data_IF_210760450706
#
_entry.id   IF_210760450706
#
_cell.length_a   1.000
_cell.length_b   1.000
_cell.length_c   1.000
_cell.angle_alpha   90.00
_cell.angle_beta   90.00
_cell.angle_gamma   90.00
#
_symmetry.space_group_name_H-M   'P 1'
#
loop_
_entity.id
_entity.type
_entity.pdbx_description
1 polymer ?
#
# COMPACT_ATOMS: atom_id res chain seq x y z
N UNK A 1 -26.02 40.91 32.31
CA UNK A 1 -26.56 41.14 30.82
C UNK A 1 -25.39 40.87 29.58
N UNK A 2 -23.88 40.97 29.92
CA UNK A 2 -23.00 40.92 28.59
C UNK A 2 -22.81 39.91 27.94
N UNK A 3 -23.09 38.69 28.29
CA UNK A 3 -22.89 37.34 28.12
C UNK A 3 -23.82 36.75 26.44
N UNK A 4 -25.00 37.53 26.80
CA UNK A 4 -26.30 37.11 25.39
C UNK A 4 -26.04 37.58 24.44
N UNK A 5 -24.94 38.50 24.50
CA UNK A 5 -24.67 39.25 23.15
C UNK A 5 -23.61 38.49 22.08
N UNK A 6 -22.91 37.64 22.82
CA UNK A 6 -21.86 36.61 22.03
C UNK A 6 -22.12 36.01 21.14
N UNK A 7 -23.22 34.83 21.96
CA UNK A 7 -23.95 33.91 21.84
C UNK A 7 -25.31 34.21 20.27
N UNK A 8 -25.76 35.05 20.70
CA UNK A 8 -26.78 36.07 19.36
C UNK A 8 -25.86 36.54 18.30
N UNK A 9 -24.57 37.15 18.60
CA UNK A 9 -23.48 37.23 17.37
C UNK A 9 -23.04 35.81 16.57
N UNK A 10 -22.80 34.72 17.39
CA UNK A 10 -22.47 33.79 16.43
C UNK A 10 -23.33 33.10 15.91
N UNK A 11 -24.74 32.80 16.69
CA UNK A 11 -26.07 32.43 15.69
C UNK A 11 -26.22 33.66 14.64
N UNK A 12 -25.96 34.92 14.77
CA UNK A 12 -26.65 35.36 13.77
C UNK A 12 -25.75 35.37 12.17
N UNK A 13 -24.58 35.01 12.17
CA UNK A 13 -23.62 34.44 11.72
C UNK A 13 -23.55 33.46 10.66
N UNK A 14 -24.01 32.39 11.47
CA UNK A 14 -24.33 31.11 10.95
C UNK A 14 -25.74 31.13 10.36
N UNK A 15 -26.53 31.86 10.98
CA UNK A 15 -27.84 32.02 10.10
C UNK A 15 -27.49 32.74 8.63
N UNK A 16 -26.73 34.01 8.89
CA UNK A 16 -26.58 34.77 8.06
C UNK A 16 -25.54 33.41 6.42
N UNK A 17 -25.04 32.88 6.72
CA UNK A 17 -24.29 32.03 6.41
C UNK A 17 -25.37 30.49 5.17
N UNK A 18 -25.97 30.25 6.27
CA UNK A 18 -26.93 29.31 6.10
C UNK A 18 -28.00 30.24 4.48
N UNK A 19 -28.38 31.72 4.97
CA UNK A 19 -29.36 32.32 4.32
C UNK A 19 -28.45 32.46 2.65
N UNK A 20 -27.09 32.87 2.65
CA UNK A 20 -26.17 32.48 1.61
C UNK A 20 -26.06 31.88 1.08
N UNK A 21 -25.95 30.49 1.31
CA UNK A 21 -25.66 28.87 1.22
C UNK A 21 -27.02 28.31 0.29
N UNK A 22 -28.68 29.13 0.84
CA UNK A 22 -29.63 28.58 0.21
C UNK A 22 -29.89 29.66 -0.97
N UNK A 23 -29.44 30.67 -0.55
CA UNK A 23 -29.52 32.02 -1.98
C UNK A 23 -28.58 31.92 -2.93
N UNK A 24 -27.44 30.62 -3.08
CA UNK A 24 -26.97 30.90 -4.26
C UNK A 24 -27.46 29.88 -5.22
N UNK A 25 -27.47 30.35 -6.18
CA UNK A 25 -27.73 29.83 -7.36
C UNK A 25 -27.35 28.67 -7.96
N UNK A 26 -25.94 28.88 -7.32
CA UNK A 26 -24.91 27.61 -7.89
C UNK A 26 -24.57 26.07 -6.74
N UNK A 27 -25.13 25.50 -7.10
CA UNK A 27 -25.16 24.04 -5.85
C UNK A 27 -23.43 23.79 -5.92
N UNK A 28 -22.67 24.20 -6.40
CA UNK A 28 -21.33 24.23 -6.14
C UNK A 28 -20.53 25.34 -5.03
N UNK A 29 -20.86 26.18 -4.92
CA UNK A 29 -21.34 27.41 -3.93
C UNK A 29 -21.81 27.35 -2.99
N UNK A 30 -23.21 26.73 -2.70
CA UNK A 30 -23.69 26.31 -1.79
C UNK A 30 -22.95 24.95 -0.48
N UNK A 31 -22.51 23.99 -1.54
CA UNK A 31 -21.57 22.59 -1.33
C UNK A 31 -20.05 23.40 -0.45
N UNK A 32 -19.58 24.37 -0.91
CA UNK A 32 -18.62 24.66 -0.73
C UNK A 32 -18.46 25.49 0.88
N UNK A 33 -19.84 26.46 0.79
CA UNK A 33 -20.11 27.11 1.98
C UNK A 33 -20.35 26.03 3.30
N UNK A 34 -21.06 24.88 2.80
CA UNK A 34 -21.80 23.63 4.40
C UNK A 34 -20.47 22.84 4.48
N UNK A 35 -19.20 22.59 3.18
CA UNK A 35 -19.05 21.56 3.74
C UNK A 35 -17.29 22.00 4.37
N UNK A 36 -16.87 24.02 3.91
CA UNK A 36 -16.16 24.34 4.38
C UNK A 36 -15.85 25.01 5.71
N UNK A 37 -16.97 26.16 5.23
CA UNK A 37 -17.12 26.98 6.36
C UNK A 37 -17.71 26.80 7.73
N UNK A 38 -18.71 25.60 7.86
CA UNK A 38 -19.43 25.58 8.88
C UNK A 38 -18.56 24.39 9.50
N UNK A 39 -17.60 23.36 9.41
CA UNK A 39 -16.78 22.85 9.93
C UNK A 39 -15.58 24.15 10.62
N UNK A 40 -14.73 24.48 9.99
CA UNK A 40 -14.27 25.73 10.35
C UNK A 40 -14.46 26.43 11.80
N UNK A 41 -16.11 26.57 11.19
CA UNK A 41 -16.56 27.76 12.38
C UNK A 41 -16.53 26.71 13.85
N UNK A 42 -16.77 25.64 13.81
CA UNK A 42 -16.93 24.77 14.71
C UNK A 42 -15.63 24.28 15.33
N UNK A 43 -14.76 24.07 14.36
CA UNK A 43 -13.46 24.22 15.22
C UNK A 43 -13.11 25.27 15.58
N UNK A 44 -13.45 26.48 15.13
CA UNK A 44 -12.81 27.49 16.13
C UNK A 44 -13.82 28.26 17.41
N UNK A 45 -14.78 27.56 17.09
CA UNK A 45 -15.85 27.36 18.45
C UNK A 45 -15.11 26.44 19.32
N UNK A 46 -14.79 25.79 19.26
CA UNK A 46 -13.98 24.63 20.25
C UNK A 46 -12.65 25.27 20.87
N UNK A 47 -12.08 25.71 19.76
CA UNK A 47 -10.47 26.34 20.37
C UNK A 47 -11.29 27.40 20.98
N UNK A 48 -11.77 28.47 21.00
CA UNK A 48 -12.15 29.45 21.87
C UNK A 48 -12.80 29.18 23.15
N UNK A 49 -13.44 28.03 23.18
CA UNK A 49 -14.35 27.47 24.36
C UNK A 49 -12.80 26.60 24.93
N UNK A 50 -12.08 26.24 24.23
CA UNK A 50 -10.54 25.56 24.91
C UNK A 50 -10.34 26.90 26.14
N UNK A 51 -9.74 28.00 25.16
CA UNK A 51 -8.65 29.10 25.66
C UNK A 51 -9.90 30.22 26.47
N UNK A 52 -11.22 29.83 26.59
CA UNK A 52 -12.02 30.53 27.64
C UNK A 52 -12.16 29.46 28.71
N UNK A 53 -11.81 28.40 28.66
CA UNK A 53 -11.70 27.29 30.05
C UNK A 53 -10.43 27.95 30.56
N UNK A 54 -9.20 27.41 29.75
CA UNK A 54 -8.20 28.04 30.54
C UNK A 54 -7.66 28.98 30.87
N UNK A 55 -8.58 30.68 30.82
CA UNK A 55 -8.18 32.01 30.98
C UNK A 55 -9.35 31.77 32.51
N UNK A 56 -10.20 31.15 32.45
CA UNK A 56 -11.43 31.00 33.68
C UNK A 56 -10.16 29.63 35.07
N UNK A 57 -9.54 28.68 34.17
CA UNK A 57 -8.70 28.24 35.30
C UNK A 57 -7.54 29.37 35.39
N UNK A 58 -6.76 30.01 34.98
CA UNK A 58 -6.09 30.98 35.82
C UNK A 58 -6.51 31.78 36.27
N UNK A 59 -7.57 32.44 36.11
CA UNK A 59 -8.10 33.74 36.80
C UNK A 59 -8.66 32.96 38.26
N UNK A 60 -9.44 31.41 38.22
CA UNK A 60 -9.59 30.94 39.24
C UNK A 60 -7.85 30.68 40.23
N UNK A 61 -7.02 30.83 39.59
CA UNK A 61 -5.57 30.41 40.70
C UNK A 61 -5.36 28.88 40.52
N UNK A 62 -6.31 28.04 39.50
CA UNK A 62 -5.96 26.71 39.10
C UNK A 62 -4.28 26.31 39.04
N UNK A 63 -4.02 27.06 38.30
CA UNK A 63 -2.46 27.14 37.53
C UNK A 63 -1.60 27.67 38.91
N UNK A 64 -1.53 26.83 39.68
CA UNK A 64 -0.15 27.24 40.49
C UNK A 64 0.98 26.56 40.07
N UNK A 65 2.01 26.76 40.28
CA UNK A 65 3.72 26.09 39.94
C UNK A 65 3.42 24.91 39.85
N UNK A 66 2.61 23.97 41.29
CA UNK A 66 2.19 22.56 41.51
C UNK A 66 1.85 21.97 40.79
N UNK A 67 0.53 22.89 39.78
CA UNK A 67 -0.31 21.98 39.49
C UNK A 67 -0.08 21.88 37.44
N UNK A 68 0.42 22.96 37.39
CA UNK A 68 1.40 23.12 35.87
C UNK A 68 2.85 22.28 35.75
N UNK A 69 3.36 21.94 36.95
CA UNK A 69 4.35 21.04 37.03
C UNK A 69 3.66 19.62 36.75
N UNK A 70 2.16 19.19 37.65
CA UNK A 70 1.96 17.73 37.25
C UNK A 70 1.13 17.89 35.59
N UNK A 71 0.76 18.80 35.62
CA UNK A 71 -0.11 18.85 34.01
C UNK A 71 1.67 18.50 33.11
N UNK A 72 2.87 18.51 33.37
CA UNK A 72 4.13 18.69 32.53
C UNK A 72 4.40 17.39 32.50
N UNK A 73 4.60 16.56 33.94
CA UNK A 73 4.82 15.35 34.15
C UNK A 73 4.11 14.36 33.19
N UNK A 74 2.44 14.60 33.49
CA UNK A 74 1.79 13.77 32.65
C UNK A 74 1.74 13.71 31.08
N UNK A 75 2.11 15.36 30.74
CA UNK A 75 1.67 15.02 29.10
C UNK A 75 3.22 14.49 28.79
N UNK A 76 4.66 14.37 29.45
CA UNK A 76 6.19 13.75 29.07
C UNK A 76 5.72 12.34 29.68
N UNK A 77 4.81 11.98 30.45
CA UNK A 77 4.77 10.52 30.56
C UNK A 77 3.89 10.12 29.57
N UNK A 78 2.83 10.54 29.09
CA UNK A 78 2.02 9.74 28.26
C UNK A 78 2.68 10.16 26.63
N UNK A 79 3.84 11.19 26.46
CA UNK A 79 4.51 11.30 25.16
C UNK A 79 5.60 10.40 25.61
N UNK A 80 6.28 9.74 26.37
CA UNK A 80 7.15 8.68 26.66
C UNK A 80 6.65 7.08 25.96
N UNK A 81 5.31 6.83 27.07
CA UNK A 81 4.20 5.53 27.06
C UNK A 81 4.39 5.65 25.66
N UNK A 82 3.52 6.91 24.38
CA UNK A 82 3.33 6.71 23.42
C UNK A 82 4.92 6.13 22.53
N UNK A 83 5.71 6.81 22.95
CA UNK A 83 7.06 5.92 22.21
C UNK A 83 7.36 4.75 22.56
N UNK A 84 7.09 4.57 23.59
CA UNK A 84 7.72 3.16 23.95
C UNK A 84 6.77 1.66 23.27
N UNK A 85 5.36 2.41 23.25
CA UNK A 85 4.44 1.86 22.52
C UNK A 85 4.52 1.77 20.85
N UNK A 86 4.98 2.63 20.27
CA UNK A 86 5.34 2.18 19.09
C UNK A 86 6.75 2.08 19.12
N UNK A 87 7.49 1.85 19.72
CA UNK A 87 9.14 0.92 19.61
C UNK A 87 8.27 -0.33 19.68
N UNK A 88 7.89 -0.60 20.68
CA UNK A 88 7.37 -2.72 20.86
C UNK A 88 6.62 -2.55 19.85
N UNK A 89 5.71 -2.35 19.33
CA UNK A 89 4.78 -2.30 17.72
C UNK A 89 5.94 -2.37 16.76
N UNK A 90 6.57 -1.68 16.79
CA UNK A 90 7.81 -1.84 15.63
C UNK A 90 8.35 -3.63 15.73
N UNK A 91 9.39 -3.66 17.14
CA UNK A 91 9.73 -4.57 17.66
C UNK A 91 9.13 -5.93 17.29
N UNK A 92 7.86 -5.90 17.39
CA UNK A 92 6.78 -7.19 17.21
C UNK A 92 6.72 -7.33 15.86
N UNK A 93 6.76 -6.10 14.93
CA UNK A 93 6.72 -6.61 13.35
C UNK A 93 7.88 -7.05 13.09
N UNK A 94 9.12 -6.17 13.23
CA UNK A 94 10.37 -6.67 13.09
C UNK A 94 10.71 -8.54 13.19
N UNK A 95 10.31 -8.59 14.56
CA UNK A 95 10.74 -10.04 14.98
C UNK A 95 9.52 -10.98 13.94
N UNK A 96 8.15 -10.89 13.72
CA UNK A 96 7.72 -11.58 12.52
C UNK A 96 8.29 -11.55 11.43
N UNK A 97 8.46 -10.48 11.47
CA UNK A 97 9.52 -10.79 10.06
C UNK A 97 10.41 -11.65 10.13
N UNK A 98 11.65 -11.71 11.00
CA UNK A 98 12.89 -12.33 11.35
C UNK A 98 12.21 -14.11 9.99
N UNK A 99 10.56 -14.69 10.77
CA UNK A 99 10.46 -15.76 9.90
C UNK A 99 10.87 -15.94 8.72
N UNK A 100 11.22 -14.94 7.91
CA UNK A 100 11.10 -14.87 6.54
C UNK A 100 12.43 -13.51 6.14
N UNK A 101 13.47 -14.55 6.40
CA UNK A 101 14.97 -13.48 5.95
C UNK A 101 14.85 -13.17 4.71
N UNK A 102 14.37 -13.74 3.80
CA UNK A 102 14.75 -13.45 2.20
C UNK A 102 14.13 -12.19 1.64
N UNK A 103 12.57 -12.22 2.60
CA UNK A 103 11.78 -11.25 1.82
C UNK A 103 11.94 -10.09 2.27
N UNK A 104 12.65 -9.13 1.36
CA UNK A 104 13.11 -7.65 1.35
C UNK A 104 11.93 -7.11 0.79
N UNK A 105 11.27 -5.46 1.33
CA UNK A 105 10.20 -4.83 1.29
C UNK A 105 11.30 -3.94 0.65
N UNK A 106 10.85 -3.13 -0.31
CA UNK A 106 11.12 -1.47 -0.55
C UNK A 106 9.71 -1.14 -0.92
N UNK A 107 9.34 -0.25 -0.50
CA UNK A 107 8.32 1.21 -0.69
C UNK A 107 8.79 2.35 -0.45
N UNK A 108 8.00 3.24 -1.41
CA UNK A 108 8.45 4.46 -1.65
C UNK A 108 7.58 5.25 -0.39
N UNK A 109 7.78 6.12 -0.07
CA UNK A 109 6.94 7.43 0.58
C UNK A 109 7.35 8.53 -0.67
N UNK A 110 6.33 9.15 -1.20
CA UNK A 110 6.14 10.53 -1.79
C UNK A 110 6.27 11.68 -0.33
N UNK A 111 7.49 12.09 -0.27
CA UNK A 111 7.47 13.51 0.56
C UNK A 111 7.65 14.79 -0.31
N UNK A 112 5.79 15.58 -0.37
CA UNK A 112 6.10 16.69 -0.75
C UNK A 112 6.70 17.35 -0.02
N UNK A 113 7.68 18.80 -0.33
CA UNK A 113 7.77 18.89 -2.31
C UNK A 113 8.71 18.62 -3.24
N UNK A 114 9.63 17.62 -2.38
CA UNK A 114 10.57 16.88 -3.17
C UNK A 114 10.30 15.81 -3.34
N UNK A 115 10.29 15.15 -4.50
CA UNK A 115 9.89 13.74 -5.76
C UNK A 115 11.20 12.96 -5.22
N UNK A 116 11.21 12.18 -3.65
CA UNK A 116 12.01 12.02 -3.03
C UNK A 116 11.59 10.04 -2.79
N UNK A 117 11.87 8.91 -3.64
CA UNK A 117 11.68 7.88 -3.07
C UNK A 117 12.75 7.58 -1.69
N UNK A 118 12.10 6.47 -1.15
CA UNK A 118 12.67 6.21 -0.10
C UNK A 118 12.48 4.93 0.40
N UNK A 119 13.84 3.92 0.53
CA UNK A 119 13.71 2.34 0.22
C UNK A 119 13.55 1.94 1.72
N UNK A 120 12.57 1.35 2.19
CA UNK A 120 12.81 0.74 3.36
C UNK A 120 13.05 -0.73 3.13
N UNK A 121 14.60 -1.29 4.01
CA UNK A 121 14.93 -2.71 3.52
C UNK A 121 14.27 -3.24 5.08
N UNK A 122 13.67 -4.38 4.45
CA UNK A 122 12.73 -5.16 6.02
C UNK A 122 13.84 -5.84 7.03
N UNK A 123 15.15 -6.10 6.19
CA UNK A 123 15.72 -7.21 7.05
C UNK A 123 16.69 -6.22 8.14
N UNK A 124 17.16 -5.07 7.67
CA UNK A 124 17.44 -4.23 8.50
C UNK A 124 17.21 -3.04 9.42
N UNK A 125 15.50 -3.12 8.76
CA UNK A 125 14.69 -1.97 9.24
C UNK A 125 14.83 -0.84 9.06
N UNK A 126 15.98 -0.21 7.49
CA UNK A 126 16.29 0.78 7.39
C UNK A 126 15.92 1.50 6.52
N UNK A 127 15.70 2.66 6.59
CA UNK A 127 15.67 3.58 5.49
C UNK A 127 16.34 4.38 4.39
N UNK A 128 16.57 3.95 3.33
CA UNK A 128 17.91 4.64 2.81
C UNK A 128 17.34 5.34 1.39
N UNK A 129 17.63 6.42 1.55
CA UNK A 129 17.74 7.73 0.70
C UNK A 129 17.91 7.52 -0.66
N UNK A 130 17.53 7.44 -2.15
CA UNK A 130 18.15 7.32 -3.46
C UNK A 130 18.61 8.90 -3.80
N UNK A 131 20.15 9.12 -2.83
CA UNK A 131 20.68 9.44 -3.89
C UNK A 131 21.66 8.86 -3.97
N UNK A 132 22.01 7.81 -3.31
CA UNK A 132 23.32 6.79 -3.39
C UNK A 132 22.85 5.98 -4.96
N UNK A 133 23.21 6.30 -6.03
CA UNK A 133 23.32 5.79 -7.48
C UNK A 133 23.01 4.05 -7.48
N UNK A 134 22.06 3.52 -7.04
CA UNK A 134 21.46 2.36 -7.48
C UNK A 134 21.55 2.02 -9.12
N UNK A 135 22.46 1.89 -9.54
CA UNK A 135 22.52 1.33 -11.22
C UNK A 135 21.43 0.17 -11.01
N UNK A 136 20.30 0.11 -11.55
CA UNK A 136 19.53 -0.82 -11.67
C UNK A 136 20.13 -1.83 -12.84
N UNK A 137 20.34 -2.73 -12.78
CA UNK A 137 20.72 -3.75 -13.66
C UNK A 137 19.86 -4.44 -14.30
N UNK A 138 18.83 -3.69 -15.05
CA UNK A 138 17.87 -3.89 -16.05
C UNK A 138 18.51 -4.75 -16.91
N UNK A 139 18.40 -5.87 -17.22
CA UNK A 139 18.94 -6.81 -18.00
C UNK A 139 17.93 -5.60 -19.87
N UNK A 140 18.47 -4.95 -20.50
CA UNK A 140 17.72 -4.32 -21.45
C UNK A 140 16.61 -5.00 -21.97
N UNK A 141 15.27 -5.08 -21.40
CA UNK A 141 14.41 -5.59 -21.67
C UNK A 141 14.20 -5.45 -23.86
N UNK A 142 14.67 -4.33 -24.42
CA UNK A 142 14.65 -3.99 -25.68
C UNK A 142 15.16 -5.50 -26.26
N UNK A 143 16.46 -6.49 -25.97
CA UNK A 143 17.40 -7.67 -26.13
C UNK A 143 16.16 -8.93 -26.32
N UNK A 144 15.43 -9.19 -25.47
CA UNK A 144 14.80 -10.34 -24.93
C UNK A 144 13.49 -9.76 -25.93
N UNK A 145 12.55 -8.66 -26.16
CA UNK A 145 11.27 -8.63 -26.93
C UNK A 145 12.05 -9.07 -28.30
N UNK A 146 13.36 -8.26 -28.75
CA UNK A 146 13.80 -9.00 -30.03
C UNK A 146 14.37 -10.59 -30.63
N UNK A 147 14.40 -10.93 -29.35
CA UNK A 147 14.47 -13.07 -29.64
C UNK A 147 13.14 -13.35 -30.04
N UNK A 148 12.34 -12.63 -29.90
CA UNK A 148 10.95 -13.52 -29.93
C UNK A 148 10.12 -12.65 -31.04
N UNK A 149 10.12 -13.58 -32.26
CA UNK A 149 9.58 -12.74 -33.79
C UNK A 149 7.79 -12.32 -32.71
N UNK A 150 7.44 -11.83 -32.59
CA UNK A 150 6.07 -10.78 -31.92
C UNK A 150 4.95 -11.65 -33.16
N UNK A 151 4.33 -12.08 -32.80
CA UNK A 151 3.55 -12.34 -34.12
C UNK A 151 2.02 -11.31 -33.81
N UNK A 152 1.70 -11.34 -32.58
CA UNK A 152 0.89 -10.53 -32.23
C UNK A 152 1.12 -8.90 -31.16
N UNK A 153 1.17 -7.97 -31.64
CA UNK A 153 1.08 -6.45 -31.33
C UNK A 153 0.73 -6.41 -29.87
N UNK A 154 0.84 -7.38 -28.96
CA UNK A 154 0.67 -7.34 -27.46
C UNK A 154 1.26 -6.88 -27.14
N UNK A 155 1.48 -6.40 -26.17
CA UNK A 155 2.38 -5.86 -24.89
C UNK A 155 2.57 -6.63 -23.99
N UNK A 156 3.78 -7.05 -23.49
CA UNK A 156 4.77 -7.52 -22.60
C UNK A 156 4.47 -6.65 -21.16
N UNK A 157 4.10 -7.07 -20.37
CA UNK A 157 3.85 -6.66 -18.79
C UNK A 157 4.52 -7.12 -17.89
N UNK A 158 5.09 -8.02 -17.63
CA UNK A 158 5.92 -8.73 -17.08
C UNK A 158 6.60 -10.42 -17.13
N UNK A 159 8.01 -10.12 -16.71
CA UNK A 159 8.61 -11.43 -17.34
C UNK A 159 9.58 -12.19 -16.24
N UNK A 160 9.84 -13.29 -16.30
CA UNK A 160 10.83 -13.76 -15.20
C UNK A 160 11.23 -14.89 -15.91
N UNK A 161 12.94 -15.73 -15.46
CA UNK A 161 13.09 -16.57 -15.90
C UNK A 161 12.78 -18.24 -15.20
N UNK A 162 12.48 -19.14 -15.79
CA UNK A 162 12.86 -20.17 -14.43
C UNK A 162 14.48 -20.34 -13.75
N UNK A 163 14.38 -20.96 -12.51
CA UNK A 163 15.48 -21.50 -12.02
C UNK A 163 16.86 -21.87 -12.72
N UNK A 164 16.42 -22.69 -13.46
CA UNK A 164 17.56 -23.02 -14.75
C UNK A 164 18.38 -22.05 -15.96
N UNK A 165 17.50 -20.58 -15.76
CA UNK A 165 17.50 -19.94 -16.89
C UNK A 165 17.23 -20.45 -18.43
N UNK A 166 16.72 -21.81 -18.35
CA UNK A 166 16.53 -22.89 -19.95
C UNK A 166 15.01 -21.87 -20.50
N UNK A 167 14.07 -21.46 -19.60
CA UNK A 167 12.82 -21.12 -20.23
C UNK A 167 12.76 -19.33 -20.01
N UNK A 168 11.88 -19.02 -20.46
CA UNK A 168 11.22 -17.75 -20.37
C UNK A 168 10.11 -17.84 -20.33
N UNK A 169 9.54 -17.09 -19.08
CA UNK A 169 7.88 -16.67 -19.55
C UNK A 169 7.44 -15.18 -19.09
N UNK A 170 6.18 -14.94 -19.98
CA UNK A 170 5.95 -13.71 -20.48
C UNK A 170 4.46 -13.53 -19.96
N UNK A 171 4.17 -12.32 -19.35
CA UNK A 171 2.66 -12.18 -18.87
C UNK A 171 2.17 -11.03 -20.23
N UNK A 172 1.61 -10.89 -21.57
CA UNK A 172 0.84 -10.33 -22.51
C UNK A 172 -0.17 -9.60 -22.38
N UNK A 173 -0.77 -8.85 -22.35
CA UNK A 173 -2.17 -7.86 -22.32
C UNK A 173 -2.68 -7.85 -23.78
N UNK A 174 -3.90 -7.85 -23.69
CA UNK A 174 -4.93 -7.97 -24.89
C UNK A 174 -5.82 -6.55 -24.62
N UNK A 175 -6.21 -6.20 -26.01
CA UNK A 175 -7.15 -4.70 -25.76
C UNK A 175 -8.11 -5.00 -24.75
N UNK A 176 -8.78 -6.21 -24.49
CA UNK A 176 -9.98 -6.50 -23.44
C UNK A 176 -9.33 -6.79 -22.39
N UNK A 177 -8.02 -6.42 -21.46
CA UNK A 177 -7.67 -6.98 -20.19
C UNK A 177 -7.62 -8.27 -20.09
N UNK A 178 -7.74 -9.39 -21.25
CA UNK A 178 -6.89 -10.06 -20.85
C UNK A 178 -5.89 -10.83 -21.26
N UNK A 179 -5.84 -11.55 -20.28
CA UNK A 179 -3.89 -11.31 -19.69
C UNK A 179 -3.78 -13.03 -20.10
N UNK A 180 -2.27 -13.22 -20.80
CA UNK A 180 -2.26 -15.04 -21.42
C UNK A 180 -0.53 -15.01 -20.83
N UNK A 181 -0.52 -15.94 -20.13
CA UNK A 181 0.94 -16.56 -19.93
C UNK A 181 1.44 -17.23 -20.80
N UNK A 182 2.77 -16.74 -21.12
CA UNK A 182 3.71 -18.08 -22.21
C UNK A 182 4.89 -18.13 -21.28
N UNK A 183 5.20 -19.68 -22.42
CA UNK A 183 6.76 -20.16 -22.05
C UNK A 183 7.14 -19.99 -23.09
N UNK A 184 8.92 -19.54 -22.96
CA UNK A 184 9.63 -19.64 -24.21
C UNK A 184 10.79 -20.19 -23.60
N UNK A 185 11.45 -21.46 -24.84
CA UNK A 185 11.92 -22.49 -24.40
C UNK A 185 13.34 -21.43 -25.55
N UNK A 186 14.49 -20.71 -24.83
CA UNK A 186 15.49 -19.98 -24.87
C UNK A 186 16.41 -20.57 -26.04
N UNK A 187 16.30 -21.46 -26.19
CA UNK A 187 17.62 -22.55 -27.16
C UNK A 187 16.83 -22.47 -28.82
N UNK A 188 15.64 -23.05 -28.59
CA UNK A 188 14.69 -23.35 -29.77
C UNK A 188 14.47 -22.33 -30.28
N UNK A 189 13.58 -20.92 -29.26
CA UNK A 189 12.76 -20.23 -29.56
C UNK A 189 11.38 -20.15 -29.44
N UNK A 190 11.33 -21.54 -29.58
CA UNK A 190 9.53 -22.23 -29.21
C UNK A 190 9.13 -21.22 -28.41
N UNK A 191 8.21 -20.86 -28.64
CA UNK A 191 6.66 -19.96 -28.03
C UNK A 191 5.57 -20.92 -27.35
N UNK A 192 5.30 -21.34 -26.47
CA UNK A 192 4.23 -21.63 -25.58
C UNK A 192 2.96 -20.79 -25.31
N UNK A 193 1.78 -20.65 -25.70
CA UNK A 193 0.53 -20.36 -24.60
C UNK A 193 0.75 -21.40 -23.85
N UNK A 194 0.74 -21.14 -22.45
CA UNK A 194 0.32 -21.78 -21.33
C UNK A 194 -1.21 -21.70 -20.65
N UNK A 195 -1.65 -20.31 -20.35
CA UNK A 195 -3.20 -20.16 -20.24
C UNK A 195 -3.57 -18.40 -20.49
N UNK A 196 -4.57 -18.19 -20.38
CA UNK A 196 -5.45 -17.00 -20.55
C UNK A 196 -6.32 -16.69 -19.36
N UNK A 197 -6.42 -15.76 -18.31
CA UNK A 197 -7.58 -14.87 -17.67
C UNK A 197 -7.99 -13.68 -17.66
N UNK A 198 -8.65 -13.16 -17.45
CA UNK A 198 -8.41 -11.84 -17.08
C UNK A 198 -8.23 -11.69 -15.83
N UNK A 199 -7.47 -9.69 -15.69
CA UNK A 199 -7.16 -8.94 -14.63
C UNK A 199 -5.87 -10.52 -14.18
N UNK A 200 -5.01 -10.35 -14.72
CA UNK A 200 -3.69 -10.91 -14.57
C UNK A 200 -2.97 -9.63 -13.58
N UNK A 201 -2.35 -9.85 -12.82
CA UNK A 201 -1.90 -8.98 -12.25
C UNK A 201 -0.20 -8.90 -12.44
N UNK A 202 0.15 -9.90 -11.64
CA UNK A 202 1.36 -10.47 -11.63
C UNK A 202 1.66 -12.14 -11.33
N UNK A 203 3.19 -12.59 -11.96
CA UNK A 203 2.66 -13.81 -11.45
C UNK A 203 4.20 -14.04 -11.21
N UNK A 204 4.86 -15.46 -10.66
CA UNK A 204 6.09 -15.42 -10.70
C UNK A 204 6.09 -17.35 -10.87
N UNK A 205 7.13 -17.91 -11.64
CA UNK A 205 7.47 -18.88 -11.28
C UNK A 205 8.22 -19.79 -10.32
N UNK A 206 8.08 -20.56 -9.57
CA UNK A 206 8.74 -21.28 -8.39
C UNK A 206 9.99 -21.56 -8.55
N UNK A 207 11.02 -20.99 -7.58
CA UNK A 207 12.30 -21.62 -8.19
C UNK A 207 12.48 -22.80 -7.79
N UNK A 208 11.65 -23.40 -6.43
CA UNK A 208 12.16 -25.13 -6.20
C UNK A 208 11.48 -26.24 -7.61
N UNK A 209 10.67 -25.35 -7.99
CA UNK A 209 9.84 -26.46 -9.36
C UNK A 209 9.33 -25.57 -10.07
N UNK A 210 10.01 -25.85 -11.36
CA UNK A 210 9.75 -24.76 -13.16
C UNK A 210 8.42 -24.95 -13.53
N UNK A 211 7.65 -26.04 -12.81
CA UNK A 211 6.35 -26.48 -13.38
C UNK A 211 5.41 -25.92 -12.48
N UNK A 212 5.76 -25.06 -11.75
CA UNK A 212 4.56 -24.42 -10.86
C UNK A 212 4.78 -23.22 -10.99
N UNK A 213 3.45 -22.25 -11.32
CA UNK A 213 3.49 -20.79 -11.39
C UNK A 213 2.39 -20.09 -10.56
N UNK A 214 2.74 -19.20 -9.66
CA UNK A 214 2.08 -18.84 -8.64
C UNK A 214 1.90 -17.18 -9.56
N UNK A 215 0.57 -16.92 -9.07
CA UNK A 215 -0.15 -15.85 -10.19
C UNK A 215 -1.48 -15.01 -9.43
N UNK A 216 -1.18 -13.43 -9.24
CA UNK A 216 -2.69 -13.04 -8.99
C UNK A 216 -3.43 -12.65 -9.96
N UNK A 217 -4.56 -13.02 -9.57
CA UNK A 217 -6.07 -12.49 -10.88
C UNK A 217 -7.03 -12.49 -9.86
N UNK A 218 -7.95 -11.57 -10.68
CA UNK A 218 -9.18 -11.11 -10.06
C UNK A 218 -8.89 -10.90 -8.10
N UNK A 219 -7.70 -10.54 -7.54
CA UNK A 219 -7.46 -10.71 -6.03
C UNK A 219 -7.22 -11.90 -5.72
N UNK A 220 -7.07 -12.87 -6.16
CA UNK A 220 -6.97 -14.54 -6.02
C UNK A 220 -5.43 -14.64 -5.96
N UNK A 221 -5.23 -15.38 -5.58
CA UNK A 221 -3.77 -16.05 -5.48
C UNK A 221 -3.85 -17.68 -5.86
N UNK A 222 -3.14 -17.95 -7.09
CA UNK A 222 -3.97 -19.13 -7.92
C UNK A 222 -2.60 -19.70 -8.45
N UNK A 223 -2.45 -21.01 -8.48
CA UNK A 223 -1.24 -21.76 -9.12
C UNK A 223 -1.65 -22.33 -10.62
N UNK A 224 -1.16 -22.23 -11.02
CA UNK A 224 -1.06 -22.70 -12.44
C UNK A 224 0.42 -24.20 -12.51
N UNK A 225 -0.29 -25.39 -12.54
CA UNK A 225 0.63 -26.42 -13.02
C UNK A 225 0.74 -26.68 -14.77
N UNK A 226 1.74 -26.73 -14.79
CA UNK A 226 2.49 -26.48 -16.36
C UNK A 226 2.31 -27.64 -16.98
N UNK A 227 2.57 -28.85 -16.02
CA UNK A 227 2.95 -30.59 -16.40
C UNK A 227 1.26 -30.68 -16.76
N UNK A 228 0.29 -30.61 -16.30
CA UNK A 228 -0.81 -30.92 -16.05
C UNK A 228 -1.88 -29.99 -16.68
N UNK A 229 -1.34 -28.79 -16.99
CA UNK A 229 -2.61 -27.76 -17.36
C UNK A 229 -3.46 -27.28 -16.82
N UNK A 230 -3.00 -27.62 -15.55
CA UNK A 230 -4.32 -27.25 -14.29
C UNK A 230 -4.30 -25.67 -13.17
N UNK A 231 -5.29 -25.00 -13.01
CA UNK A 231 -5.45 -23.96 -12.27
C UNK A 231 -6.01 -24.66 -11.35
N UNK A 232 -5.50 -24.12 -9.94
CA UNK A 232 -5.97 -24.67 -8.65
C UNK A 232 -5.98 -22.93 -7.75
N UNK A 233 -7.04 -22.84 -7.06
CA UNK A 233 -7.24 -21.73 -6.15
C UNK A 233 -6.35 -22.14 -4.59
N UNK A 234 -5.14 -21.03 -4.38
CA UNK A 234 -4.53 -20.84 -3.24
C UNK A 234 -5.28 -20.22 -2.09
N UNK A 235 -5.48 -18.66 -2.37
CA UNK A 235 -5.92 -18.01 -1.57
C UNK A 235 -7.54 -17.70 -2.61
N UNK A 236 -8.35 -17.39 -1.58
CA UNK A 236 -9.30 -16.86 -2.04
C UNK A 236 -10.05 -15.62 -0.80
N UNK A 237 -10.05 -14.14 -1.44
CA UNK A 237 -10.17 -12.83 -1.40
C UNK A 237 -11.61 -12.14 -0.70
N UNK A 238 -11.95 -13.15 -2.06
CA UNK A 238 -13.33 -11.98 -2.34
C UNK A 238 -14.34 -11.96 -1.48
N UNK A 239 -14.58 -12.74 -0.18
CA UNK A 239 -15.14 -12.25 0.88
C UNK A 239 -15.16 -11.19 1.99
N UNK A 240 -13.92 -10.70 1.81
CA UNK A 240 -13.87 -8.84 2.34
C UNK A 240 -14.93 -7.95 1.90
N UNK A 241 -15.43 -8.10 1.11
CA UNK A 241 -16.32 -7.57 0.75
C UNK A 241 -16.27 -5.84 0.48
N UNK A 242 -15.49 -5.54 0.55
CA UNK A 242 -14.70 -3.85 -0.15
C UNK A 242 -13.48 -3.23 -0.84
N UNK A 243 -12.96 -5.01 -1.05
CA UNK A 243 -11.61 -4.48 -1.55
C UNK A 243 -11.69 -4.63 -3.62
N UNK A 244 -11.10 -3.15 -4.37
CA UNK A 244 -11.10 -3.89 -5.26
C UNK A 244 -9.88 -3.87 -5.61
N UNK A 245 -9.55 -5.43 -6.08
CA UNK A 245 -7.94 -5.59 -6.01
C UNK A 245 -7.52 -5.59 -7.36
N UNK A 246 -7.17 -4.26 -7.24
CA UNK A 246 -6.15 -3.93 -8.68
C UNK A 246 -5.04 -3.68 -8.06
N UNK A 247 -4.18 -4.70 -9.09
CA UNK A 247 -2.63 -4.56 -9.01
C UNK A 247 -1.72 -5.63 -7.70
N UNK A 248 -1.59 -6.82 -7.37
CA UNK A 248 -0.96 -7.20 -6.51
C UNK A 248 0.19 -7.91 -6.87
N UNK A 249 1.36 -7.88 -6.33
CA UNK A 249 2.83 -8.38 -6.88
C UNK A 249 2.59 -9.80 -6.77
N UNK A 250 3.66 -10.81 -6.67
CA UNK A 250 3.69 -12.32 -6.15
C UNK A 250 5.30 -12.38 -6.10
N UNK A 251 5.46 -12.63 -5.57
CA UNK A 251 6.95 -13.20 -4.82
C UNK A 251 7.30 -14.60 -4.36
N UNK A 252 8.03 -15.54 -4.87
CA UNK A 252 7.86 -16.91 -4.22
C UNK A 252 9.58 -16.79 -3.52
N UNK A 253 9.94 -17.43 -1.93
CA UNK A 253 10.48 -17.44 -1.72
C UNK A 253 11.83 -18.33 -1.92
N UNK A 254 13.31 -18.53 -2.04
CA UNK A 254 14.19 -19.13 -2.94
C UNK A 254 13.89 -20.89 -2.68
N UNK A 255 13.18 -21.13 -1.18
CA UNK A 255 12.99 -22.75 -0.81
C UNK A 255 11.40 -22.96 -1.43
N UNK A 256 10.70 -21.99 -2.27
CA UNK A 256 9.56 -22.12 -2.57
C UNK A 256 8.48 -22.12 -1.74
N UNK A 257 8.98 -22.01 -0.50
CA UNK A 257 7.42 -22.19 1.09
C UNK A 257 6.99 -21.05 0.70
N UNK A 258 7.60 -20.11 1.02
CA UNK A 258 6.63 -18.78 0.97
C UNK A 258 6.23 -18.06 -0.09
N UNK A 259 4.84 -17.45 -0.07
CA UNK A 259 4.43 -16.87 -1.02
C UNK A 259 4.04 -15.68 -1.03
N UNK A 260 4.56 -14.35 -1.27
CA UNK A 260 3.89 -13.32 -0.71
C UNK A 260 3.13 -12.48 -1.78
N UNK A 261 2.00 -11.83 -1.16
CA UNK A 261 1.32 -11.46 -2.22
C UNK A 261 0.65 -9.80 -1.62
N UNK A 262 0.47 -9.24 -2.61
CA UNK A 262 -0.36 -7.98 -1.71
C UNK A 262 -1.45 -7.92 -2.51
N UNK A 263 -2.51 -6.82 -1.81
CA UNK A 263 -3.55 -6.34 -1.65
C UNK A 263 -3.96 -5.01 -1.69
N UNK A 264 -4.31 -4.70 -3.21
CA UNK A 264 -4.53 -3.18 -3.07
C UNK A 264 -6.31 -3.03 -2.78
N UNK A 265 -6.36 -1.40 -2.02
CA UNK A 265 -7.65 -0.92 -1.68
C UNK A 265 -7.42 0.42 -2.78
N UNK A 266 -8.68 0.45 -3.18
CA UNK A 266 -8.95 1.68 -4.53
C UNK A 266 -9.53 2.63 -3.59
N UNK A 267 -8.64 3.70 -3.20
CA UNK A 267 -9.02 4.74 -2.87
C UNK A 267 -9.19 6.10 -3.44
N UNK A 268 -10.57 6.11 -4.60
CA UNK A 268 -11.62 6.77 -5.44
C UNK A 268 -10.22 7.25 -6.41
N UNK A 269 -9.27 7.61 -6.40
CA UNK A 269 -8.15 8.35 -6.85
C UNK A 269 -6.56 7.65 -6.74
N UNK A 270 -6.45 7.50 -5.54
CA UNK A 270 -5.18 6.85 -5.13
C UNK A 270 -5.27 5.13 -4.94
N UNK A 271 -3.91 4.49 -5.66
CA UNK A 271 -3.43 2.72 -5.38
C UNK A 271 -3.05 3.64 -4.06
N UNK A 272 -3.39 2.46 -3.20
CA UNK A 272 -2.69 2.44 -2.19
C UNK A 272 -2.53 0.52 -1.61
N UNK A 273 -0.92 -0.02 -1.34
CA UNK A 273 -0.93 -1.32 -0.69
C UNK A 273 -1.14 -1.63 0.57
N UNK A 274 -2.53 -1.69 1.26
CA UNK A 274 -2.85 -1.60 2.40
C UNK A 274 -2.14 -2.77 3.04
N UNK A 275 -1.72 -3.46 2.45
CA UNK A 275 -1.55 -4.31 3.21
C UNK A 275 -1.00 -6.04 2.01
N UNK A 276 0.55 -6.26 2.82
CA UNK A 276 1.02 -7.59 2.51
C UNK A 276 0.70 -8.71 3.39
N UNK A 277 0.55 -10.02 2.42
CA UNK A 277 0.20 -11.03 2.76
C UNK A 277 1.73 -12.78 2.85
N UNK A 278 1.94 -13.03 3.03
CA UNK A 278 2.85 -14.28 2.74
C UNK A 278 1.71 -15.72 3.41
N UNK A 279 1.84 -16.23 2.38
CA UNK A 279 0.77 -17.91 2.26
C UNK A 279 2.00 -18.55 2.48
N UNK A 280 2.21 -19.48 3.06
CA UNK A 280 3.22 -20.91 3.96
C UNK A 280 2.61 -21.92 3.45
N UNK A 281 3.33 -22.50 1.71
CA UNK A 281 2.75 -23.25 1.39
C UNK A 281 2.60 -24.87 1.97
N UNK A 282 3.67 -25.28 2.53
CA UNK A 282 3.64 -26.38 3.33
C UNK A 282 2.66 -26.19 4.88
N UNK A 283 2.40 -24.99 5.58
CA UNK A 283 1.03 -24.74 6.74
C UNK A 283 -0.21 -25.03 5.79
N UNK A 284 -0.73 -24.88 4.88
CA UNK A 284 -1.77 -23.87 3.79
C UNK A 284 -2.45 -22.90 4.89
N UNK A 285 -1.49 -21.49 4.84
CA UNK A 285 -2.06 -20.93 6.05
C UNK A 285 -1.45 -19.31 5.29
N UNK A 286 -2.49 -18.42 5.73
CA UNK A 286 -1.96 -16.97 5.09
C UNK A 286 -1.72 -16.31 6.23
N UNK A 287 -0.69 -15.71 6.41
CA UNK A 287 -0.68 -14.40 7.37
C UNK A 287 0.04 -13.04 6.61
N UNK A 288 -1.33 -11.81 7.75
CA UNK A 288 -0.85 -10.73 7.01
C UNK A 288 0.39 -10.54 7.98
N UNK A 289 1.47 -9.84 6.90
CA UNK A 289 2.43 -9.47 7.64
C UNK A 289 2.81 -8.13 7.81
N UNK A 290 2.32 -7.23 7.26
CA UNK A 290 2.14 -5.56 6.90
C UNK A 290 1.12 -5.32 7.20
N UNK A 291 0.51 -3.83 7.63
CA UNK A 291 -0.27 -2.82 7.61
C UNK A 291 -0.15 -1.54 7.66
N UNK A 292 0.54 -1.26 6.55
CA UNK A 292 0.46 0.39 5.90
C UNK A 292 -0.31 0.57 5.49
N UNK A 293 -1.11 2.15 5.96
CA UNK A 293 -1.76 2.96 5.32
C UNK A 293 -0.90 3.97 4.71
N UNK A 294 0.62 4.26 3.99
CA UNK A 294 0.88 5.05 3.94
C UNK A 294 2.37 5.26 2.70
N UNK A 295 2.20 4.27 1.92
CA UNK A 295 3.32 3.53 0.91
C UNK A 295 2.86 3.40 -0.16
N UNK A 296 3.20 3.55 -1.11
CA UNK A 296 2.83 2.70 -2.48
C UNK A 296 4.08 1.75 -2.35
N UNK A 297 3.69 0.28 -3.03
CA UNK A 297 4.65 -0.70 -2.66
C UNK A 297 4.72 -1.24 -4.15
N UNK A 298 5.98 -0.56 -4.87
CA UNK A 298 5.99 -0.80 -6.48
C UNK A 298 6.74 -1.92 -6.75
N UNK A 299 6.26 -2.69 -7.34
CA UNK A 299 6.38 -4.28 -8.27
C UNK A 299 8.28 -4.65 -8.40
N UNK A 300 9.01 -3.55 -8.69
CA UNK A 300 10.12 -3.28 -9.30
C UNK A 300 10.99 -3.06 -7.74
N UNK A 301 10.30 -2.57 -6.27
CA UNK A 301 10.83 -2.70 -4.81
C UNK A 301 10.94 -3.72 -4.50
N UNK A 302 10.30 -5.13 -4.64
CA UNK A 302 10.65 -6.63 -4.37
C UNK A 302 10.75 -7.06 -5.01
N UNK A 303 12.10 -7.37 -4.41
CA UNK A 303 13.81 -7.76 -4.91
C UNK A 303 13.98 -9.10 -3.91
N UNK A 304 14.00 -10.28 -4.11
CA UNK A 304 14.61 -10.87 -3.03
C UNK A 304 16.83 -10.65 -3.28
N UNK A 305 17.07 -10.83 -1.68
CA UNK A 305 18.21 -10.15 -2.26
C UNK A 305 18.90 -11.94 -2.48
N UNK A 306 19.71 -11.69 -3.76
CA UNK A 306 20.14 -13.07 -3.89
C UNK A 306 22.20 -12.55 -3.55
N UNK A 307 22.34 -12.69 -2.15
CA UNK A 307 23.51 -13.11 -1.76
C UNK A 307 23.95 -14.42 -2.45
#
# INVERSE_FOLDING_TARGET
MKKGKYVLGAIGVLVVELVLAFTSPDFHVTALIIQLLIPLEIILGIICGIVAFIIMLVRKGFFTKRVLMIIFIFIALASALGGLARTYIQYKTNKSLEKYPDIIFQGETFDPPEEMSVHWYSQENKLVRETDELESDTLDDESILKLIDNPDDLYVKETCFDSDGNFYYMLKESEDFIYSVYKVDIESKEVQKLFEEPWIYDFQVSPVDSNLIYYNASGQLKLFDVTSGTISLVVDNEGNGTLINRQGIVRISKDGRYIMYCMAIDYDFLIAYDCVYVYDVEEDTTQKVIKTKMCDIEADSLEWSYE
#
